data_IF_928865942266
#
_entry.id   IF_928865942266
#
_cell.length_a   1.000
_cell.length_b   1.000
_cell.length_c   1.000
_cell.angle_alpha   90.00
_cell.angle_beta   90.00
_cell.angle_gamma   90.00
#
_symmetry.space_group_name_H-M   'P 1'
#
loop_
_entity.id
_entity.type
_entity.pdbx_description
1 polymer ?
#
# COMPACT_ATOMS: atom_id res chain seq x y z
N UNK A 1 1.72 5.24 -7.57
CA UNK A 1 2.53 6.06 -6.93
C UNK A 1 2.03 7.51 -6.41
N UNK A 2 1.33 7.92 -4.97
CA UNK A 2 1.32 9.45 -4.83
C UNK A 2 2.25 10.51 -4.34
N UNK A 3 2.11 11.01 -5.07
CA UNK A 3 2.85 12.56 -4.44
C UNK A 3 2.32 13.44 -4.23
N UNK A 4 2.32 14.22 -3.10
CA UNK A 4 1.26 15.62 -2.56
C UNK A 4 2.46 16.73 -2.91
N UNK A 5 1.70 17.45 -3.84
CA UNK A 5 2.53 18.91 -4.16
C UNK A 5 2.12 19.88 -3.22
N UNK A 6 3.21 20.30 -2.62
CA UNK A 6 2.61 21.68 -2.07
C UNK A 6 1.95 23.19 -2.75
N UNK A 7 1.34 23.55 -2.51
CA UNK A 7 1.01 24.65 -3.57
C UNK A 7 0.56 26.12 -2.92
N UNK A 8 1.53 27.03 -2.34
CA UNK A 8 1.17 28.30 -2.60
C UNK A 8 0.92 28.74 -4.01
N UNK A 9 1.13 27.91 -4.94
CA UNK A 9 1.17 28.29 -6.39
C UNK A 9 -0.20 27.96 -7.39
N UNK A 10 -1.01 27.13 -6.52
CA UNK A 10 -1.69 26.50 -7.14
C UNK A 10 -2.04 25.57 -7.60
N UNK A 11 -1.35 24.90 -7.54
CA UNK A 11 -0.90 23.09 -8.47
C UNK A 11 -1.68 22.27 -7.71
N UNK A 12 -2.52 20.82 -8.19
CA UNK A 12 -3.07 19.99 -7.61
C UNK A 12 -1.84 19.37 -7.09
N UNK A 13 -2.54 18.07 -6.32
CA UNK A 13 -1.81 17.21 -6.17
C UNK A 13 -1.30 16.15 -7.16
N UNK A 14 -0.37 15.91 -6.97
CA UNK A 14 -0.29 14.66 -7.86
C UNK A 14 -0.12 13.21 -7.82
N UNK A 15 -0.86 12.48 -8.66
CA UNK A 15 -0.98 11.14 -8.79
C UNK A 15 -0.03 10.41 -9.39
N UNK A 16 1.13 9.69 -9.51
CA UNK A 16 1.87 9.32 -10.57
C UNK A 16 1.82 8.13 -10.70
N UNK A 17 1.10 7.40 -11.92
CA UNK A 17 0.97 5.83 -12.46
C UNK A 17 2.64 5.40 -12.99
N UNK A 18 2.44 4.02 -12.32
CA UNK A 18 3.89 3.88 -13.09
C UNK A 18 3.23 2.92 -14.08
N UNK A 19 3.78 2.68 -15.38
CA UNK A 19 3.92 1.66 -16.29
C UNK A 19 5.09 1.20 -16.70
N UNK A 20 5.10 -0.01 -16.56
CA UNK A 20 6.66 -0.55 -17.21
C UNK A 20 7.68 0.06 -16.57
N UNK A 21 7.99 0.69 -16.00
CA UNK A 21 8.65 1.76 -15.22
C UNK A 21 8.98 3.30 -15.19
N UNK A 22 8.01 3.69 -16.35
CA UNK A 22 7.72 4.81 -16.74
C UNK A 22 7.01 5.36 -15.52
N UNK A 23 7.02 6.57 -15.27
CA UNK A 23 5.89 7.35 -14.73
C UNK A 23 5.27 8.26 -15.68
N UNK A 24 4.22 8.25 -15.40
CA UNK A 24 3.35 8.96 -15.94
C UNK A 24 2.13 9.92 -15.26
N UNK A 25 1.87 11.07 -15.80
CA UNK A 25 0.82 12.15 -14.54
C UNK A 25 -0.48 12.09 -15.64
N UNK A 26 -1.51 11.02 -15.00
CA UNK A 26 -2.75 11.31 -15.40
C UNK A 26 -3.27 12.36 -15.50
N UNK A 27 -4.79 12.93 -15.55
CA UNK A 27 -5.17 14.32 -15.01
C UNK A 27 -5.29 14.21 -13.55
N UNK A 28 -4.94 15.60 -13.43
CA UNK A 28 -4.92 15.93 -11.42
C UNK A 28 -6.21 15.24 -10.79
N UNK A 29 -6.09 15.12 -9.64
CA UNK A 29 -7.23 15.24 -8.57
C UNK A 29 -7.91 16.12 -8.16
N UNK A 30 -8.34 17.13 -9.72
CA UNK A 30 -9.18 18.25 -9.15
C UNK A 30 -8.50 19.47 -8.75
N UNK A 31 -9.30 20.08 -8.08
CA UNK A 31 -8.71 21.73 -7.19
C UNK A 31 -7.93 21.65 -6.86
N UNK A 32 -6.50 22.66 -6.71
CA UNK A 32 -5.87 23.03 -5.72
C UNK A 32 -5.81 22.50 -4.38
N UNK A 33 -4.71 21.74 -3.81
CA UNK A 33 -5.22 21.72 -2.00
C UNK A 33 -3.60 21.31 -1.71
N UNK A 34 -3.47 21.97 -0.58
CA UNK A 34 -2.04 21.87 0.21
C UNK A 34 -2.41 20.48 1.12
N UNK A 35 -1.92 19.23 0.72
CA UNK A 35 -1.81 18.04 1.09
C UNK A 35 -0.48 18.14 2.12
N UNK A 36 -0.83 17.53 3.30
CA UNK A 36 0.74 18.01 4.24
C UNK A 36 1.02 16.06 3.97
N UNK A 37 0.27 15.32 3.63
CA UNK A 37 0.19 13.70 3.48
C UNK A 37 -0.70 13.53 2.82
N UNK A 38 -0.74 12.34 2.41
CA UNK A 38 -1.57 11.03 1.58
C UNK A 38 -1.39 9.68 1.85
N UNK A 39 -1.68 9.39 2.64
CA UNK A 39 -1.90 8.11 3.21
C UNK A 39 -2.19 7.19 2.56
N UNK A 40 -2.18 6.01 1.78
CA UNK A 40 -2.86 4.69 1.40
C UNK A 40 -2.62 3.77 2.12
N UNK A 41 -4.24 3.25 1.84
CA UNK A 41 -4.40 2.08 2.33
C UNK A 41 -5.83 1.32 1.65
N UNK A 42 -6.56 0.16 1.80
CA UNK A 42 -6.95 -0.04 1.40
C UNK A 42 -8.55 -0.15 1.99
N UNK A 43 -9.25 1.12 2.25
CA UNK A 43 -9.83 1.53 3.18
C UNK A 43 -11.32 0.48 2.97
N UNK A 44 -11.97 0.23 1.63
CA UNK A 44 -13.42 -0.69 1.77
C UNK A 44 -13.22 -2.19 1.50
N UNK A 45 -11.70 -2.40 1.63
CA UNK A 45 -11.36 -4.07 1.56
C UNK A 45 -11.36 -4.52 -0.05
N UNK A 46 -11.59 -3.90 -0.62
CA UNK A 46 -11.68 -4.63 -1.95
C UNK A 46 -10.40 -4.67 -2.57
N UNK A 47 -9.02 -4.76 -1.92
CA UNK A 47 -7.99 -5.00 -2.68
C UNK A 47 -7.21 -4.00 -3.32
N UNK A 48 -7.83 -2.49 -3.43
CA UNK A 48 -7.33 -1.48 -4.42
C UNK A 48 -6.74 -0.22 -3.09
N UNK A 49 -6.07 0.04 -3.31
CA UNK A 49 -5.25 0.94 -2.52
C UNK A 49 -5.98 2.49 -2.25
N UNK A 50 -6.40 2.81 -1.46
CA UNK A 50 -6.82 4.09 -1.46
C UNK A 50 -6.20 5.77 -1.43
N UNK A 51 -6.44 6.88 -1.50
CA UNK A 51 -5.67 7.87 -1.09
C UNK A 51 -6.74 8.44 0.01
N UNK A 52 -5.84 8.62 1.08
CA UNK A 52 -6.45 9.95 1.81
C UNK A 52 -5.88 11.59 1.83
N UNK A 53 -6.10 12.44 1.28
CA UNK A 53 -5.38 13.87 1.28
C UNK A 53 -5.78 14.67 2.36
N UNK A 54 -4.38 14.71 3.30
CA UNK A 54 -4.63 15.37 4.50
C UNK A 54 -4.57 17.03 4.44
N UNK A 55 -5.58 17.52 4.69
CA UNK A 55 -5.50 19.16 3.95
C UNK A 55 -5.09 20.15 5.21
N UNK A 56 -3.88 20.20 4.86
CA UNK A 56 -3.51 21.53 5.62
C UNK A 56 -4.07 23.07 5.62
N UNK A 57 -4.92 23.21 5.01
CA UNK A 57 -6.16 24.84 5.00
C UNK A 57 -7.03 24.02 6.18
N UNK A 58 -7.36 25.41 7.31
CA UNK A 58 -8.25 24.37 8.13
C UNK A 58 -9.93 25.08 7.74
N UNK A 59 -9.73 25.90 6.46
CA UNK A 59 -11.07 26.17 6.02
C UNK A 59 -11.42 24.64 4.64
N UNK A 60 -10.39 23.96 4.84
CA UNK A 60 -10.54 23.16 3.47
C UNK A 60 -10.87 21.50 4.45
N UNK A 61 -11.98 20.58 3.51
CA UNK A 61 -11.78 19.43 3.96
C UNK A 61 -10.80 18.29 3.33
N UNK A 62 -10.44 17.83 4.65
CA UNK A 62 -9.41 16.60 3.82
C UNK A 62 -10.15 15.41 3.44
N UNK A 63 -9.87 14.71 2.35
CA UNK A 63 -10.77 13.88 1.37
C UNK A 63 -9.97 12.79 1.15
N UNK A 64 -11.08 11.63 1.05
CA UNK A 64 -10.92 10.15 0.64
C UNK A 64 -10.97 10.07 -0.59
N UNK A 65 -10.11 9.28 -1.55
CA UNK A 65 -10.33 9.00 -2.80
C UNK A 65 -9.98 7.84 -3.15
N UNK A 66 -11.65 7.20 -3.50
CA UNK A 66 -11.65 5.88 -3.44
C UNK A 66 -11.00 5.29 -4.84
N UNK A 67 -10.09 4.48 -5.10
CA UNK A 67 -9.75 3.53 -6.45
C UNK A 67 -10.32 2.81 -6.65
N UNK A 68 -11.22 3.08 -7.92
CA UNK A 68 -12.25 2.42 -8.68
C UNK A 68 -11.56 1.79 -9.96
N UNK A 69 -10.11 2.22 -10.23
CA UNK A 69 -9.65 1.33 -11.50
C UNK A 69 -9.88 0.07 -11.54
N UNK A 70 -9.89 -0.87 -12.36
CA UNK A 70 -9.93 -2.23 -12.91
C UNK A 70 -8.51 -2.85 -12.08
N UNK A 71 -8.67 -4.02 -11.85
CA UNK A 71 -7.33 -4.16 -10.90
C UNK A 71 -7.15 -5.64 -11.00
N UNK A 72 -5.85 -6.55 -10.86
CA UNK A 72 -6.19 -7.65 -10.91
C UNK A 72 -6.05 -8.47 -9.56
N UNK A 73 -5.57 -9.38 -8.99
CA UNK A 73 -5.37 -10.61 -7.45
C UNK A 73 -4.71 -9.69 -6.66
N UNK A 74 -4.89 -9.37 -5.49
CA UNK A 74 -4.19 -8.83 -4.27
C UNK A 74 -3.42 -9.69 -3.30
N UNK A 75 -2.77 -9.41 -2.57
CA UNK A 75 -2.37 -9.59 -0.98
C UNK A 75 -1.70 -9.28 0.00
N UNK A 76 -2.77 -8.89 1.06
CA UNK A 76 -2.27 -8.01 2.45
C UNK A 76 -1.19 -8.90 3.20
N UNK A 77 -0.56 -8.68 3.83
CA UNK A 77 0.20 -9.89 4.74
C UNK A 77 0.35 -8.50 6.38
N UNK A 78 -0.32 -9.04 6.78
CA UNK A 78 0.42 -8.97 8.77
C UNK A 78 0.79 -9.61 9.52
N UNK A 79 2.06 -8.84 10.84
CA UNK A 79 2.66 -10.07 11.59
C UNK A 79 1.71 -9.53 13.09
N UNK A 80 1.36 -10.79 13.52
CA UNK A 80 0.80 -10.22 15.03
C UNK A 80 1.67 -10.42 15.82
N UNK A 81 2.32 -9.13 16.01
CA UNK A 81 3.45 -9.00 17.11
C UNK A 81 3.13 -7.91 17.88
N UNK A 82 3.46 -7.55 19.21
CA UNK A 82 3.16 -6.66 20.03
C UNK A 82 3.87 -5.01 19.32
N UNK A 83 3.90 -5.11 17.81
CA UNK A 83 4.33 -3.73 17.44
C UNK A 83 3.80 -3.75 16.02
N UNK A 84 2.81 -4.50 15.51
CA UNK A 84 2.01 -4.64 14.81
C UNK A 84 3.33 -5.17 13.34
N UNK A 85 4.19 -6.01 13.70
CA UNK A 85 5.13 -6.25 12.51
C UNK A 85 5.87 -5.45 11.85
N UNK A 86 5.86 -4.14 12.55
CA UNK A 86 7.12 -3.16 12.08
C UNK A 86 8.53 -3.58 11.87
N UNK A 87 8.82 -3.21 10.83
CA UNK A 87 10.58 -3.91 10.48
C UNK A 87 10.66 -5.23 10.01
N UNK A 88 9.29 -6.02 9.87
CA UNK A 88 9.23 -6.97 9.34
C UNK A 88 9.35 -6.86 7.56
N UNK A 89 10.13 -7.81 7.25
CA UNK A 89 10.04 -7.87 5.41
C UNK A 89 9.12 -8.91 5.13
N UNK A 90 8.32 -8.92 3.84
CA UNK A 90 6.98 -9.71 3.04
C UNK A 90 7.82 -9.47 1.60
N UNK A 91 8.54 -10.94 1.63
CA UNK A 91 8.52 -11.00 -0.20
C UNK A 91 7.80 -12.52 -0.35
N UNK A 92 6.97 -12.18 -2.00
CA UNK A 92 6.06 -12.80 -2.26
C UNK A 92 6.33 -13.44 -3.60
N UNK A 93 6.65 -14.59 -3.48
CA UNK A 93 7.10 -15.52 -5.11
C UNK A 93 6.00 -16.13 -6.04
N UNK A 94 5.89 -16.33 -6.87
CA UNK A 94 5.29 -17.20 -7.94
C UNK A 94 5.51 -18.56 -7.54
N UNK A 95 4.60 -19.09 -8.14
CA UNK A 95 4.80 -20.49 -7.96
C UNK A 95 6.19 -21.69 -8.83
N UNK A 96 6.43 -20.78 -10.02
CA UNK A 96 8.09 -20.84 -10.97
C UNK A 96 9.22 -20.35 -10.20
N UNK A 97 8.83 -19.79 -8.79
CA UNK A 97 9.93 -18.95 -7.97
C UNK A 97 10.31 -17.46 -8.55
N UNK A 98 9.59 -17.10 -9.09
CA UNK A 98 9.90 -15.49 -9.41
C UNK A 98 9.25 -14.93 -8.42
N UNK A 99 9.99 -13.72 -7.86
CA UNK A 99 10.04 -12.58 -7.11
C UNK A 99 8.96 -11.92 -7.42
N UNK A 100 7.39 -11.91 -6.79
CA UNK A 100 6.68 -10.90 -7.51
C UNK A 100 6.53 -9.45 -6.82
N UNK A 101 7.18 -9.67 -5.61
CA UNK A 101 7.50 -7.76 -4.86
C UNK A 101 7.92 -8.41 -3.36
N UNK A 102 8.85 -7.56 -2.90
CA UNK A 102 9.00 -7.38 -1.35
C UNK A 102 9.05 -5.86 -1.05
N UNK A 103 8.26 -5.91 0.10
CA UNK A 103 8.15 -5.00 1.40
C UNK A 103 8.41 -5.38 2.96
N UNK A 104 8.82 -3.86 3.59
CA UNK A 104 8.94 -4.30 4.95
C UNK A 104 7.68 -3.44 5.02
N UNK A 105 6.93 -3.87 6.22
CA UNK A 105 5.84 -3.22 7.08
C UNK A 105 6.68 -2.52 7.70
N UNK A 106 5.81 -0.79 7.16
CA UNK A 106 5.87 -0.18 8.26
C UNK A 106 4.58 0.82 8.59
N UNK A 107 4.46 1.61 10.04
CA UNK A 107 3.24 2.71 9.94
C UNK A 107 3.73 4.03 9.26
N UNK A 108 4.35 4.59 8.95
CA UNK A 108 5.14 5.59 8.63
C UNK A 108 4.13 5.81 7.29
N UNK A 109 3.44 7.28 7.34
CA UNK A 109 3.32 7.52 5.45
C UNK A 109 3.66 8.52 5.10
N UNK A 110 4.90 9.20 5.12
CA UNK A 110 5.44 10.58 5.00
C UNK A 110 5.17 11.65 5.82
N UNK A 111 5.18 12.77 5.95
CA UNK A 111 4.74 13.74 7.14
C UNK A 111 3.47 14.14 7.60
N UNK A 112 3.74 13.66 9.15
CA UNK A 112 2.37 13.74 10.06
C UNK A 112 1.58 13.00 9.68
N UNK A 113 1.51 11.70 8.70
CA UNK A 113 0.70 10.77 8.74
C UNK A 113 1.19 9.16 8.63
N UNK A 114 0.25 8.59 9.00
CA UNK A 114 0.20 7.03 9.23
C UNK A 114 -0.39 6.52 8.17
N UNK A 115 0.34 5.06 8.32
CA UNK A 115 -0.68 3.65 7.20
C UNK A 115 -0.77 2.90 8.56
N UNK A 116 -1.46 1.87 7.85
CA UNK A 116 -1.62 0.47 8.51
C UNK A 116 -0.62 -0.26 8.48
N UNK A 117 -0.13 -1.45 9.41
CA UNK A 117 1.18 -1.89 9.50
C UNK A 117 0.85 -3.21 8.61
N UNK A 118 0.70 -3.04 7.18
CA UNK A 118 0.50 -3.75 6.00
C UNK A 118 1.39 -4.04 5.17
N UNK A 119 1.78 -5.03 4.54
CA UNK A 119 2.57 -5.32 3.45
C UNK A 119 1.16 -5.64 2.60
N UNK A 120 1.30 -4.75 1.16
CA UNK A 120 0.04 -4.43 0.16
C UNK A 120 0.96 -5.21 -0.88
N UNK A 121 0.40 -6.22 -2.08
CA UNK A 121 0.98 -6.71 -3.01
C UNK A 121 -0.30 -6.47 -4.40
N UNK A 122 -0.08 -5.83 -5.59
CA UNK A 122 -0.62 -6.23 -6.37
C UNK A 122 -0.21 -7.45 -7.15
N UNK A 123 -1.08 -8.19 -7.64
CA UNK A 123 -0.38 -9.69 -7.76
C UNK A 123 -0.65 -9.58 -9.62
N UNK A 124 -1.63 -8.72 -9.97
CA UNK A 124 -2.18 -9.17 -11.57
C UNK A 124 -3.12 -10.55 -11.79
N UNK A 125 -2.54 -11.47 -12.69
CA UNK A 125 -3.37 -12.78 -12.84
C UNK A 125 -3.14 -13.41 -12.16
N UNK A 126 -1.78 -13.82 -11.33
CA UNK A 126 -1.65 -14.69 -10.24
C UNK A 126 -2.68 -15.09 -9.53
N UNK A 127 -3.07 -16.21 -9.02
CA UNK A 127 -4.11 -17.18 -8.33
C UNK A 127 -3.32 -17.50 -6.86
N UNK A 128 -2.01 -17.85 -7.11
CA UNK A 128 -1.58 -18.99 -5.72
C UNK A 128 -0.25 -18.12 -5.57
N UNK A 129 0.81 -18.13 -4.50
CA UNK A 129 1.90 -17.86 -4.44
C UNK A 129 2.07 -18.21 -3.33
N UNK A 130 3.70 -18.13 -2.71
CA UNK A 130 4.43 -18.57 -1.63
C UNK A 130 4.55 -17.02 -1.16
N UNK A 131 4.69 -16.50 -0.05
CA UNK A 131 4.62 -15.92 1.02
C UNK A 131 6.30 -16.10 2.01
N UNK A 132 7.26 -15.29 2.14
CA UNK A 132 8.22 -15.52 2.71
C UNK A 132 8.02 -14.23 3.77
N UNK A 133 7.94 -14.44 5.15
CA UNK A 133 7.99 -13.43 6.30
C UNK A 133 9.18 -13.52 6.82
N UNK A 134 10.24 -12.00 6.81
CA UNK A 134 11.27 -12.36 7.61
C UNK A 134 10.98 -11.73 9.03
N UNK A 135 10.70 -11.60 9.93
CA UNK A 135 10.69 -11.16 11.15
C UNK A 135 11.74 -9.65 11.71
N UNK A 136 11.48 -8.64 12.71
CA UNK A 136 12.44 -7.78 13.00
C UNK A 136 13.48 -8.50 13.74
N UNK A 137 12.86 -9.55 14.69
CA UNK A 137 13.50 -10.44 15.15
C UNK A 137 14.38 -11.34 14.43
N UNK A 138 14.58 -11.31 13.03
CA UNK A 138 15.18 -12.52 12.07
C UNK A 138 14.79 -13.81 11.86
N UNK A 139 13.66 -14.38 12.51
CA UNK A 139 13.02 -15.01 12.49
C UNK A 139 11.88 -15.58 10.91
N UNK A 140 12.55 -16.74 10.00
CA UNK A 140 11.63 -16.19 8.89
C UNK A 140 11.19 -17.59 8.92
N UNK A 141 9.76 -17.41 8.22
CA UNK A 141 8.89 -18.24 7.70
C UNK A 141 8.72 -18.39 7.03
N UNK A 142 8.59 -19.29 5.63
CA UNK A 142 7.76 -19.73 4.16
C UNK A 142 6.25 -20.23 4.69
N UNK A 143 5.31 -19.81 3.93
CA UNK A 143 4.13 -19.92 3.75
C UNK A 143 3.57 -20.33 2.52
N UNK A 144 3.61 -21.42 1.89
CA UNK A 144 3.42 -21.89 0.65
C UNK A 144 1.72 -22.50 0.20
N UNK A 145 1.42 -22.19 -1.21
CA UNK A 145 0.39 -22.06 -1.07
C UNK A 145 -1.13 -21.21 -1.08
N UNK A 146 -0.49 -20.24 -0.83
CA UNK A 146 -1.43 -19.04 -0.47
C UNK A 146 -2.42 -18.98 -1.49
N UNK A 147 -3.24 -18.65 -1.30
CA UNK A 147 -4.44 -17.76 -1.79
C UNK A 147 -4.33 -16.80 -2.41
N UNK A 148 -4.64 -16.04 -2.86
CA UNK A 148 -5.15 -14.51 -3.71
C UNK A 148 -6.10 -13.68 -3.19
N UNK A 149 -6.27 -12.75 -2.99
CA UNK A 149 -7.72 -11.70 -2.98
C UNK A 149 -8.22 -12.17 -1.42
N UNK A 150 -6.77 -12.32 -0.30
CA UNK A 150 -7.20 -12.04 0.96
C UNK A 150 -5.68 -11.24 1.98
N UNK A 151 -6.27 -11.26 3.25
CA UNK A 151 -5.84 -10.43 4.53
C UNK A 151 -4.95 -11.59 5.06
N UNK A 152 -3.75 -11.93 4.86
CA UNK A 152 -2.72 -13.32 5.31
C UNK A 152 -2.68 -12.54 6.68
N UNK A 153 -2.76 -13.16 8.35
CA UNK A 153 -2.25 -12.72 8.99
C UNK A 153 -1.07 -13.87 9.93
N UNK A 154 -0.10 -13.48 10.11
CA UNK A 154 0.97 -14.19 10.68
C UNK A 154 1.35 -13.81 12.08
N UNK A 155 1.51 -14.88 12.87
CA UNK A 155 0.64 -16.08 13.00
C UNK A 155 -0.30 -16.06 13.36
N UNK A 156 -1.29 -17.33 12.56
CA UNK A 156 -2.93 -17.16 12.65
C UNK A 156 -3.02 -17.77 13.96
N UNK A 157 -4.42 -16.50 14.50
CA UNK A 157 -4.81 -16.87 16.13
C UNK A 157 -4.33 -16.40 16.63
N UNK A 158 -4.76 -14.15 16.48
CA UNK A 158 -4.81 -13.94 17.42
C UNK A 158 -6.40 -12.47 17.56
#
# INVERSE_FOLDING_TARGET
VVASGSVRDGSAPIVLVNREGAFELPEGLGTPHYWVGAPVADVDLDGRLDVFGLEWEPSLPSRLFRNVTPGGHWLQVSVADPVGGVGSAVEVFANDGALLGSREIGAASGYSSGKPAVAHFGLGDVDVVSVVITTRAGETVTIDDVQVDVHLRWPDGC
#
